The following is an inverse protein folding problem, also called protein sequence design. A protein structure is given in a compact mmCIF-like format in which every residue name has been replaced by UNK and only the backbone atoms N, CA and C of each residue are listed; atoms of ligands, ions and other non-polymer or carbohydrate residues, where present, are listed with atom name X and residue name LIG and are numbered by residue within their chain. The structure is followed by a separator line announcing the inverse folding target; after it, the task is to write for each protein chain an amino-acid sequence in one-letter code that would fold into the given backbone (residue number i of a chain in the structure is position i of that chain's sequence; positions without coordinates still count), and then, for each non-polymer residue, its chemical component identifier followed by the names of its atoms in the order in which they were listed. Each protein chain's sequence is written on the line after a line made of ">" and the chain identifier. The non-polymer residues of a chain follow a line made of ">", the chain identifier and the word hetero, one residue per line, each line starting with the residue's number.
data_IF_890451492809
#
_entry.id   IF_890451492809
#
_cell.length_a   1.000
_cell.length_b   1.000
_cell.length_c   1.000
_cell.angle_alpha   90.00
_cell.angle_beta   90.00
_cell.angle_gamma   90.00
#
_symmetry.space_group_name_H-M   'P 1'
#
loop_
_entity.id
_entity.type
_entity.pdbx_description
1 polymer ?
#
# COMPACT_ATOMS: atom_id res chain seq x y z
N UNK A 1 -14.28 13.59 -18.95
CA UNK A 1 -14.30 12.08 -18.70
C UNK A 1 -15.21 11.85 -17.17
N UNK A 2 -15.57 10.44 -16.88
CA UNK A 2 -16.28 10.57 -15.63
C UNK A 2 -14.92 10.30 -14.25
N UNK A 3 -15.62 10.48 -13.27
CA UNK A 3 -14.55 10.61 -12.45
C UNK A 3 -15.50 10.75 -11.47
N UNK A 4 -14.76 10.35 -10.05
CA UNK A 4 -15.57 10.26 -8.74
C UNK A 4 -14.98 11.64 -7.81
N UNK A 5 -15.84 12.88 -7.36
CA UNK A 5 -15.45 13.72 -6.65
C UNK A 5 -15.71 14.11 -5.20
N UNK A 6 -14.59 13.94 -4.42
CA UNK A 6 -15.13 14.05 -2.95
C UNK A 6 -15.29 15.65 -3.41
N UNK A 7 -16.35 16.63 -2.81
CA UNK A 7 -17.14 17.30 -2.68
C UNK A 7 -16.76 18.08 -1.33
N UNK A 8 -16.98 17.19 -0.42
CA UNK A 8 -16.69 17.34 0.81
C UNK A 8 -16.51 16.14 1.97
N UNK A 9 -16.05 16.36 3.25
CA UNK A 9 -15.71 15.29 3.94
C UNK A 9 -16.62 14.33 4.71
N UNK A 10 -17.00 13.65 4.89
CA UNK A 10 -17.35 12.53 5.29
C UNK A 10 -19.21 12.06 4.03
N UNK A 11 -19.14 13.03 3.12
CA UNK A 11 -20.50 12.66 2.07
C UNK A 11 -20.31 11.78 1.22
N UNK A 12 -19.22 11.22 0.96
CA UNK A 12 -18.90 9.71 -0.09
C UNK A 12 -18.23 10.90 -0.74
N UNK A 13 -18.32 10.14 -2.16
CA UNK A 13 -17.66 10.81 -3.79
C UNK A 13 -19.15 10.90 -4.50
N UNK A 14 -19.54 11.95 -5.22
CA UNK A 14 -20.00 11.97 -5.97
C UNK A 14 -19.30 11.66 -8.22
N UNK A 15 -20.00 11.17 -8.82
CA UNK A 15 -19.92 11.05 -9.87
C UNK A 15 -20.27 11.82 -10.87
N UNK A 16 -19.16 12.31 -11.62
CA UNK A 16 -19.22 13.66 -12.35
C UNK A 16 -18.53 13.55 -13.70
N UNK A 17 -18.39 14.34 -14.03
CA UNK A 17 -17.61 15.25 -15.42
C UNK A 17 -16.37 15.73 -15.02
N UNK A 18 -15.55 15.66 -15.48
CA UNK A 18 -14.49 16.38 -15.08
C UNK A 18 -13.22 16.44 -16.46
N UNK A 19 -12.70 17.54 -16.05
CA UNK A 19 -11.90 18.05 -17.55
C UNK A 19 -10.19 17.48 -17.29
N UNK A 20 -9.35 16.68 -17.98
CA UNK A 20 -8.37 16.21 -17.59
C UNK A 20 -7.49 17.23 -18.89
N UNK A 21 -6.01 17.81 -18.18
CA UNK A 21 -4.95 18.32 -19.14
C UNK A 21 -4.62 17.39 -19.96
N UNK A 22 -3.84 17.92 -21.10
CA UNK A 22 -2.91 16.88 -22.11
C UNK A 22 -1.58 16.93 -21.46
N UNK A 23 -0.65 16.24 -21.29
CA UNK A 23 0.46 15.94 -20.95
C UNK A 23 1.73 16.69 -20.86
N UNK A 24 2.30 17.14 -20.30
CA UNK A 24 3.77 18.48 -19.78
C UNK A 24 4.59 17.06 -19.38
N UNK A 25 5.36 17.92 -19.94
CA UNK A 25 6.94 17.64 -19.28
C UNK A 25 7.29 16.50 -19.27
N UNK A 26 7.19 15.77 -18.22
CA UNK A 26 7.33 14.34 -17.90
C UNK A 26 5.88 13.60 -17.40
N UNK A 27 5.06 14.20 -17.49
CA UNK A 27 3.55 13.56 -17.45
C UNK A 27 3.07 12.17 -18.08
N UNK A 28 2.36 11.39 -17.92
CA UNK A 28 1.83 10.21 -18.80
C UNK A 28 0.41 10.40 -18.23
N UNK A 29 -0.29 10.49 -19.45
CA UNK A 29 -1.57 10.40 -19.50
C UNK A 29 -2.35 8.59 -19.80
N UNK A 30 -2.77 7.94 -18.57
CA UNK A 30 -3.23 6.83 -18.12
C UNK A 30 -4.48 6.58 -18.09
N UNK A 31 -5.19 5.69 -19.91
CA UNK A 31 -6.23 5.13 -19.32
C UNK A 31 -6.38 4.11 -18.04
N UNK A 32 -7.21 4.30 -17.27
CA UNK A 32 -7.43 3.41 -16.05
C UNK A 32 -8.21 2.10 -16.24
N UNK A 33 -7.31 1.08 -15.73
CA UNK A 33 -8.28 -0.27 -16.42
C UNK A 33 -8.57 -0.85 -14.95
N UNK A 34 -7.99 -0.60 -13.98
CA UNK A 34 -8.75 -0.76 -12.43
C UNK A 34 -7.59 0.14 -11.41
N UNK A 35 -8.96 0.20 -10.20
CA UNK A 35 -8.54 0.90 -9.14
C UNK A 35 -8.60 0.23 -8.04
N UNK A 36 -7.97 -0.02 -7.10
CA UNK A 36 -8.08 -0.90 -5.58
C UNK A 36 -8.77 0.31 -4.64
N UNK A 37 -9.72 -0.40 -3.63
CA UNK A 37 -10.32 0.40 -2.86
C UNK A 37 -8.96 0.46 -1.48
N UNK A 38 -8.73 1.39 -1.18
CA UNK A 38 -7.76 1.52 0.16
C UNK A 38 -8.20 2.32 1.28
N UNK A 39 -8.35 1.81 2.63
CA UNK A 39 -8.33 2.75 3.79
C UNK A 39 -8.11 4.25 3.75
N UNK A 40 -6.21 4.16 3.00
CA UNK A 40 -6.01 5.45 2.98
C UNK A 40 -7.10 6.53 2.71
N UNK A 41 -7.55 6.09 1.25
CA UNK A 41 -8.41 6.97 0.63
C UNK A 41 -9.73 7.58 1.48
N UNK A 42 -9.96 6.52 2.21
CA UNK A 42 -11.33 6.56 3.20
C UNK A 42 -10.63 7.49 4.45
N UNK A 43 -9.64 7.52 4.98
CA UNK A 43 -9.13 8.88 5.76
C UNK A 43 -9.26 10.33 5.51
N UNK A 44 -8.74 9.85 4.26
CA UNK A 44 -8.74 11.26 3.26
C UNK A 44 -10.04 11.57 2.91
N UNK A 45 -10.77 11.09 2.75
CA UNK A 45 -12.44 11.30 2.54
C UNK A 45 -13.03 11.75 3.69
N UNK A 46 -12.69 11.31 4.65
CA UNK A 46 -13.50 11.61 5.97
C UNK A 46 -12.71 12.50 7.26
N UNK A 47 -11.51 13.06 7.06
CA UNK A 47 -10.92 13.81 7.78
C UNK A 47 -10.33 14.90 6.98
N UNK A 48 -9.70 16.32 7.31
CA UNK A 48 -9.15 17.12 7.05
C UNK A 48 -7.66 17.11 6.57
N UNK A 49 -7.07 16.15 6.06
CA UNK A 49 -6.09 16.11 5.50
C UNK A 49 -5.51 16.24 4.23
N UNK A 50 -6.63 16.19 3.33
CA UNK A 50 -6.36 17.06 1.77
C UNK A 50 -7.47 18.09 1.18
N UNK A 51 -7.28 18.70 0.22
CA UNK A 51 -7.95 19.64 -0.02
C UNK A 51 -9.10 18.82 -0.81
N UNK A 52 -10.19 19.83 -0.50
CA UNK A 52 -11.83 19.86 -1.35
C UNK A 52 -11.79 20.45 -2.11
N UNK A 53 -12.58 20.44 -3.97
CA UNK A 53 -12.69 19.09 -3.67
C UNK A 53 -11.71 18.74 -4.69
N UNK A 54 -11.65 17.36 -4.88
CA UNK A 54 -10.33 15.92 -5.16
C UNK A 54 -11.08 14.84 -5.61
N UNK A 55 -10.29 14.25 -6.44
CA UNK A 55 -10.06 12.97 -6.80
C UNK A 55 -9.07 12.09 -6.56
N UNK A 56 -9.80 11.33 -5.60
CA UNK A 56 -8.97 10.03 -4.98
C UNK A 56 -8.40 8.95 -5.48
N UNK A 57 -8.47 7.64 -4.72
CA UNK A 57 -7.54 6.75 -5.70
C UNK A 57 -6.17 6.34 -5.36
N UNK A 58 -5.29 5.71 -4.72
CA UNK A 58 -4.30 5.37 -5.18
C UNK A 58 -3.46 4.37 -5.62
N UNK A 59 -4.58 2.83 -5.66
CA UNK A 59 -3.90 1.65 -6.30
C UNK A 59 -4.25 1.82 -7.73
N UNK A 60 -3.47 2.23 -8.32
CA UNK A 60 -4.28 2.36 -10.03
C UNK A 60 -3.24 1.52 -11.03
N UNK A 61 -4.13 0.56 -12.31
CA UNK A 61 -3.16 0.10 -13.16
C UNK A 61 -4.01 0.36 -14.08
N UNK A 62 -3.13 0.41 -15.67
CA UNK A 62 -3.53 0.84 -16.77
C UNK A 62 -3.06 0.81 -17.96
N UNK A 63 -3.44 1.27 -18.96
CA UNK A 63 -2.40 1.50 -20.16
C UNK A 63 -2.38 2.96 -20.45
N UNK A 64 -1.20 3.89 -21.06
CA UNK A 64 -0.59 4.34 -21.69
C UNK A 64 -1.35 4.75 -22.69
N UNK A 65 -2.06 6.15 -22.70
CA UNK A 65 -2.57 6.78 -23.52
C UNK A 65 -1.31 7.71 -24.72
N UNK A 66 -1.07 8.60 -23.74
CA UNK A 66 -0.24 9.63 -24.29
C UNK A 66 0.78 9.90 -23.35
N UNK A 67 2.37 10.52 -23.85
CA UNK A 67 3.05 11.25 -22.75
C UNK A 67 3.66 12.33 -23.38
N UNK A 68 3.84 12.76 -22.32
CA UNK A 68 4.52 14.48 -22.32
C UNK A 68 6.03 14.23 -23.03
N UNK A 69 6.66 15.03 -23.67
CA UNK A 69 7.54 15.12 -24.45
C UNK A 69 8.70 15.12 -23.37
N UNK A 70 9.34 15.05 -22.23
CA UNK A 70 10.25 14.83 -21.60
C UNK A 70 10.05 13.57 -21.05
N UNK A 71 9.06 12.75 -21.37
CA UNK A 71 8.93 11.36 -20.64
C UNK A 71 9.93 10.38 -21.14
N UNK A 72 10.75 9.40 -20.84
CA UNK A 72 11.90 8.85 -21.22
C UNK A 72 11.46 6.84 -20.54
N UNK A 73 10.80 6.52 -19.90
CA UNK A 73 11.02 5.82 -19.01
C UNK A 73 9.31 4.45 -19.28
N UNK A 74 8.41 5.66 -20.30
CA UNK A 74 7.24 4.97 -20.36
C UNK A 74 6.44 4.92 -22.19
N UNK A 75 6.03 4.27 -22.14
CA UNK A 75 5.72 4.14 -24.03
C UNK A 75 3.85 4.04 -24.65
N UNK A 76 3.08 4.74 -25.01
CA UNK A 76 2.55 4.55 -25.32
C UNK A 76 1.97 2.98 -25.95
N UNK A 77 0.45 2.64 -25.27
CA UNK A 77 0.80 1.25 -24.63
C UNK A 77 1.30 0.40 -24.12
N UNK A 78 2.01 0.63 -23.07
CA UNK A 78 2.99 -0.20 -22.31
C UNK A 78 1.71 -0.12 -21.25
N UNK A 79 1.89 -1.55 -20.40
CA UNK A 79 1.01 -1.64 -19.49
C UNK A 79 1.57 -0.89 -17.53
N UNK A 80 1.09 -0.09 -17.19
CA UNK A 80 1.44 0.28 -15.61
C UNK A 80 0.75 0.21 -14.76
N UNK A 81 1.47 0.42 -13.21
CA UNK A 81 1.43 0.76 -12.23
C UNK A 81 1.16 2.11 -11.54
N UNK A 82 0.48 2.72 -11.23
CA UNK A 82 0.70 3.95 -10.38
C UNK A 82 1.55 3.59 -8.61
N UNK A 83 2.22 4.64 -8.28
CA UNK A 83 3.52 4.23 -6.83
C UNK A 83 2.48 5.56 -6.13
N UNK A 84 2.21 5.29 -5.13
CA UNK A 84 1.52 6.50 -4.08
C UNK A 84 2.88 7.19 -3.49
N UNK A 85 4.28 6.52 -4.01
CA UNK A 85 5.60 7.48 -3.52
C UNK A 85 5.96 8.13 -4.52
N UNK A 86 5.78 9.55 -4.06
CA UNK A 86 6.45 10.30 -4.83
C UNK A 86 7.77 11.17 -4.61
N UNK A 87 8.26 10.40 -6.08
CA UNK A 87 10.07 10.54 -5.89
C UNK A 87 10.59 11.50 -7.21
N UNK A 88 11.39 12.38 -6.74
CA UNK A 88 12.21 13.59 -7.47
C UNK A 88 12.64 12.61 -8.67
N UNK A 89 13.68 11.54 -8.33
CA UNK A 89 14.31 10.77 -9.21
C UNK A 89 16.14 11.00 -8.74
N UNK A 90 16.33 12.77 -8.35
CA UNK A 90 17.58 12.88 -8.42
C UNK A 90 17.69 13.73 -7.32
N UNK A 91 17.39 13.34 -6.19
CA UNK A 91 18.05 13.88 -4.78
C UNK A 91 19.13 12.89 -4.06
N UNK A 92 19.82 13.13 -3.04
CA UNK A 92 20.79 12.09 -2.72
C UNK A 92 19.93 10.63 -2.04
N UNK A 93 18.27 10.92 -1.72
CA UNK A 93 17.59 9.58 -1.48
C UNK A 93 17.50 8.97 -2.47
N UNK A 94 16.91 9.79 -3.71
CA UNK A 94 16.76 8.72 -4.39
C UNK A 94 17.77 8.28 -5.14
N UNK A 95 18.80 8.76 -5.34
CA UNK A 95 20.45 8.31 -6.11
C UNK A 95 20.67 7.32 -4.91
N UNK A 96 20.44 7.12 -4.14
CA UNK A 96 20.63 6.22 -2.73
C UNK A 96 19.85 4.70 -3.04
N UNK A 97 18.44 4.70 -3.58
CA UNK A 97 18.13 3.69 -3.98
C UNK A 97 16.76 3.83 -2.48
N UNK A 98 16.71 4.89 -1.79
CA UNK A 98 15.62 4.94 -1.21
C UNK A 98 14.36 6.27 -1.64
N UNK A 99 14.08 5.92 -2.80
CA UNK A 99 13.12 7.10 -3.00
C UNK A 99 11.27 7.28 -2.42
N UNK A 100 11.25 6.30 -1.58
CA UNK A 100 9.96 6.72 -0.52
C UNK A 100 10.94 7.34 1.26
N UNK A 101 11.91 8.22 0.68
CA UNK A 101 12.29 9.44 1.75
C UNK A 101 12.74 10.36 0.63
N UNK A 102 12.42 10.32 -0.92
CA UNK A 102 12.56 11.47 -1.58
C UNK A 102 12.34 12.62 -0.12
N UNK A 103 13.23 13.96 -0.76
CA UNK A 103 13.22 14.95 -0.02
C UNK A 103 12.28 16.40 -0.93
N UNK A 104 12.08 16.19 -2.25
CA UNK A 104 11.58 17.02 -2.83
C UNK A 104 10.37 15.83 -3.49
N UNK A 105 9.18 15.20 -3.23
CA UNK A 105 7.97 14.91 -3.38
C UNK A 105 6.84 15.53 -4.43
N UNK A 106 7.25 17.18 -4.31
CA UNK A 106 6.52 18.11 -5.12
C UNK A 106 7.07 18.00 -6.19
N UNK A 107 8.18 18.09 -6.59
CA UNK A 107 8.95 17.99 -8.04
C UNK A 107 8.08 17.18 -8.77
N UNK A 108 7.24 16.07 -8.71
CA UNK A 108 5.86 15.11 -9.51
C UNK A 108 4.96 15.47 -9.65
N UNK A 109 4.76 17.13 -9.09
CA UNK A 109 3.14 18.26 -9.05
C UNK A 109 3.66 18.74 -10.37
N UNK A 110 2.22 19.31 -10.59
CA UNK A 110 2.56 20.95 -11.71
C UNK A 110 2.64 22.26 -10.46
N UNK A 111 3.61 22.68 -11.19
CA UNK A 111 3.65 24.49 -10.52
C UNK A 111 2.26 25.08 -10.43
N UNK A 112 2.49 25.96 -9.14
CA UNK A 112 1.40 26.49 -9.49
C UNK A 112 0.43 27.43 -9.96
N UNK A 113 1.43 28.09 -10.93
CA UNK A 113 1.00 28.92 -12.12
C UNK A 113 0.37 28.23 -13.69
N UNK A 114 1.43 26.23 -13.36
CA UNK A 114 0.55 25.40 -14.45
C UNK A 114 -0.72 25.23 -14.54
N UNK A 115 -1.82 24.64 -15.89
CA UNK A 115 -2.61 24.68 -16.07
C UNK A 115 -3.13 23.39 -14.80
N UNK A 116 -4.01 23.35 -13.88
CA UNK A 116 -4.34 22.25 -13.51
C UNK A 116 -4.60 20.62 -13.94
N UNK A 117 -4.02 19.52 -13.61
CA UNK A 117 -3.87 18.16 -14.44
C UNK A 117 -5.94 17.77 -14.50
N UNK A 118 -6.43 18.23 -13.59
CA UNK A 118 -8.02 18.08 -13.28
C UNK A 118 -8.34 18.97 -13.04
N UNK A 119 -9.31 19.48 -13.52
CA UNK A 119 -10.71 20.42 -13.62
C UNK A 119 -11.65 20.25 -13.55
N UNK A 120 -12.60 21.58 -13.04
CA UNK A 120 -14.30 21.21 -13.57
C UNK A 120 -15.02 22.79 -13.26
N UNK A 121 -15.30 22.85 -14.44
CA UNK A 121 -15.45 24.32 -14.93
C UNK A 121 -14.95 25.29 -14.90
N UNK A 122 -13.74 24.92 -15.61
CA UNK A 122 -12.39 25.56 -15.36
C UNK A 122 -12.04 25.39 -14.28
N UNK A 123 -12.04 25.48 -12.73
CA UNK A 123 -11.72 25.10 -11.46
C UNK A 123 -10.89 23.77 -11.21
N UNK A 124 -9.69 24.01 -10.89
CA UNK A 124 -8.89 23.03 -10.17
C UNK A 124 -9.36 22.21 -9.00
N UNK A 125 -9.05 20.40 -9.70
CA UNK A 125 -9.34 19.70 -8.59
C UNK A 125 -8.14 19.44 -7.77
N UNK A 126 -8.12 18.82 -6.92
CA UNK A 126 -6.81 18.18 -6.11
C UNK A 126 -6.88 16.96 -6.52
N UNK A 127 -5.66 16.41 -7.09
CA UNK A 127 -5.27 15.22 -7.43
C UNK A 127 -5.07 13.90 -6.20
N UNK A 128 -5.44 13.06 -5.38
CA UNK A 128 -4.85 12.65 -4.78
C UNK A 128 -3.77 12.00 -5.15
N UNK A 129 -2.77 11.92 -4.26
CA UNK A 129 -1.32 11.78 -4.51
C UNK A 129 -0.62 11.76 -5.58
N UNK A 130 -1.33 12.18 -6.43
CA UNK A 130 -0.89 12.96 -7.67
C UNK A 130 -1.19 11.69 -8.63
N UNK A 131 -2.10 10.93 -8.20
CA UNK A 131 -2.51 9.42 -9.08
C UNK A 131 -4.01 10.02 -9.44
N UNK A 132 -5.23 9.64 -8.32
CA UNK A 132 -6.84 10.16 -8.73
C UNK A 132 -7.45 8.82 -9.52
N UNK A 133 -7.33 7.89 -9.42
CA UNK A 133 -7.33 6.87 -9.68
C UNK A 133 -8.76 6.64 -9.76
N UNK A 134 -9.70 6.87 -9.04
CA UNK A 134 -10.91 7.29 -9.22
C UNK A 134 -11.68 7.91 -10.29
N UNK A 135 -11.21 7.69 -11.65
CA UNK A 135 -11.57 8.43 -12.95
C UNK A 135 -11.08 7.62 -14.18
N UNK A 136 -11.86 7.71 -15.09
CA UNK A 136 -11.36 7.19 -16.64
C UNK A 136 -10.00 7.06 -16.75
N UNK A 137 -9.37 8.64 -16.54
CA UNK A 137 -8.01 8.60 -16.83
C UNK A 137 -7.31 8.83 -15.25
N UNK A 138 -5.86 9.04 -15.89
CA UNK A 138 -5.05 9.60 -14.47
C UNK A 138 -4.01 10.29 -15.45
N UNK A 139 -3.74 11.20 -14.97
CA UNK A 139 -2.36 12.10 -15.43
C UNK A 139 -1.13 12.36 -13.66
N UNK A 140 -0.05 11.50 -14.75
CA UNK A 140 0.66 10.67 -13.60
C UNK A 140 1.93 10.89 -13.89
N UNK A 141 2.99 11.49 -12.95
CA UNK A 141 4.38 12.02 -13.57
C UNK A 141 5.04 10.62 -13.63
N UNK A 142 6.12 10.22 -14.85
CA UNK A 142 6.80 9.00 -15.29
C UNK A 142 7.67 8.20 -14.00
N UNK A 143 7.84 9.10 -12.71
CA UNK A 143 8.78 8.39 -11.45
C UNK A 143 7.93 7.74 -10.70
N UNK A 144 6.54 8.20 -10.72
CA UNK A 144 5.23 7.40 -10.07
C UNK A 144 4.66 6.09 -10.79
N UNK A 145 5.53 6.09 -11.96
CA UNK A 145 4.80 4.74 -12.81
C UNK A 145 5.63 3.57 -12.74
N UNK A 146 5.32 2.42 -12.61
CA UNK A 146 6.49 1.19 -12.89
C UNK A 146 5.51 0.74 -13.42
N UNK A 147 6.43 0.63 -15.69
CA UNK A 147 5.80 -0.42 -16.53
C UNK A 147 5.96 -2.12 -16.28
N UNK A 148 4.62 -2.85 -16.38
CA UNK A 148 4.41 -4.37 -15.83
C UNK A 148 4.44 -5.05 -17.25
N UNK A 149 4.57 -6.17 -17.17
CA UNK A 149 4.00 -7.14 -18.20
C UNK A 149 2.67 -6.96 -18.70
N UNK A 150 2.38 -7.56 -19.60
CA UNK A 150 1.31 -7.10 -20.19
C UNK A 150 0.21 -8.16 -20.15
N UNK A 151 0.66 -9.57 -19.46
CA UNK A 151 0.14 -10.61 -18.81
C UNK A 151 -0.40 -10.54 -17.64
N UNK A 152 0.06 -9.09 -17.10
CA UNK A 152 -0.42 -9.30 -15.26
C UNK A 152 -1.69 -8.76 -15.56
N UNK A 153 -3.01 -9.29 -14.95
CA UNK A 153 -4.24 -8.76 -15.04
C UNK A 153 -4.29 -7.55 -14.07
N UNK A 154 -5.11 -6.53 -14.80
CA UNK A 154 -5.28 -5.21 -14.13
C UNK A 154 -5.84 -5.54 -12.86
N UNK A 155 -7.03 -5.60 -12.25
CA UNK A 155 -7.56 -6.26 -10.91
C UNK A 155 -6.38 -6.47 -9.91
N UNK A 156 -4.99 -7.63 -9.74
CA UNK A 156 -4.13 -7.60 -9.31
C UNK A 156 -3.28 -6.88 -9.14
N UNK A 157 -2.93 -6.18 -10.61
CA UNK A 157 -1.64 -5.47 -10.72
C UNK A 157 -2.23 -3.84 -10.02
N UNK A 158 -3.42 -3.13 -10.18
CA UNK A 158 -3.82 -2.21 -9.42
C UNK A 158 -3.18 -2.44 -7.54
N UNK A 159 -3.34 -3.35 -7.26
CA UNK A 159 -2.74 -3.98 -5.36
C UNK A 159 -1.23 -3.75 -5.02
N UNK A 160 -0.80 -3.93 -6.48
CA UNK A 160 0.97 -3.58 -6.43
C UNK A 160 1.41 -2.53 -5.96
N UNK A 161 0.68 -1.30 -6.64
CA UNK A 161 0.89 0.18 -6.08
C UNK A 161 0.89 0.67 -4.74
N UNK A 162 0.12 -0.17 -3.76
CA UNK A 162 -0.06 -0.03 -2.63
C UNK A 162 0.15 -1.21 -1.22
N UNK A 163 -1.08 -1.93 -1.08
CA UNK A 163 -0.79 -2.81 -0.67
C UNK A 163 0.16 -4.07 -0.48
N UNK A 164 0.52 -4.54 -1.93
CA UNK A 164 1.33 -5.45 -2.13
C UNK A 164 2.89 -5.24 -2.00
N UNK A 165 3.41 -3.90 -2.01
CA UNK A 165 4.88 -3.09 -1.86
C UNK A 165 4.80 -2.60 -0.89
N UNK A 166 4.05 -2.54 0.32
CA UNK A 166 4.08 -2.31 1.62
C UNK A 166 4.09 -3.64 2.94
N UNK A 167 3.28 -4.03 2.12
CA UNK A 167 3.48 -5.42 2.99
C UNK A 167 4.61 -6.53 2.99
N UNK A 168 4.65 -6.83 1.21
CA UNK A 168 5.87 -7.22 1.35
C UNK A 168 7.42 -6.90 1.25
N UNK A 169 6.93 -5.48 0.65
CA UNK A 169 8.47 -4.38 1.05
C UNK A 169 8.34 -4.36 2.35
N UNK A 170 7.59 -4.24 3.51
CA UNK A 170 8.09 -4.56 4.83
C UNK A 170 8.86 -5.47 5.31
N UNK A 171 8.94 -6.23 4.89
CA UNK A 171 9.73 -7.81 4.84
C UNK A 171 10.71 -7.50 4.15
N UNK A 172 10.79 -7.31 3.00
CA UNK A 172 12.30 -7.98 1.89
C UNK A 172 13.37 -6.67 2.48
N UNK A 173 12.82 -5.45 2.11
CA UNK A 173 12.89 -4.53 2.11
C UNK A 173 13.57 -3.92 3.46
N UNK A 174 12.61 -3.07 4.36
CA UNK A 174 13.07 -2.58 5.81
C UNK A 174 13.34 -3.38 6.74
N UNK A 175 12.80 -4.80 6.57
CA UNK A 175 13.13 -5.78 7.90
C UNK A 175 14.58 -7.16 7.34
N UNK A 176 14.60 -6.63 6.18
CA UNK A 176 15.59 -7.50 4.97
C UNK A 176 15.28 -8.88 6.03
N UNK A 177 13.91 -9.53 6.20
CA UNK A 177 14.05 -10.78 6.75
C UNK A 177 15.18 -12.05 5.65
N UNK A 178 15.57 -12.98 6.49
CA UNK A 178 16.68 -13.92 5.91
C UNK A 178 15.52 -15.38 6.07
N UNK A 179 16.09 -16.37 5.21
CA UNK A 179 15.61 -18.05 5.48
C UNK A 179 16.37 -18.00 6.91
N UNK A 180 15.39 -18.67 7.33
CA UNK A 180 15.50 -19.37 8.65
C UNK A 180 14.80 -18.24 10.13
N UNK A 181 14.72 -16.72 10.18
CA UNK A 181 14.03 -16.01 10.51
C UNK A 181 12.89 -16.15 10.78
N UNK A 182 12.28 -16.05 12.56
CA UNK A 182 10.87 -15.82 12.79
C UNK A 182 10.14 -14.57 12.40
N UNK A 183 8.75 -14.90 11.75
CA UNK A 183 7.77 -13.80 11.97
C UNK A 183 6.66 -13.61 12.46
N UNK A 184 6.18 -12.34 12.79
CA UNK A 184 4.82 -12.04 13.90
C UNK A 184 4.35 -11.54 12.98
N UNK A 185 3.21 -11.18 12.20
CA UNK A 185 2.19 -10.32 11.96
C UNK A 185 1.14 -10.26 12.50
N UNK A 186 1.00 -8.77 12.96
CA UNK A 186 -0.05 -8.60 13.62
C UNK A 186 -1.68 -7.90 12.20
N UNK A 187 -2.15 -8.17 12.31
CA UNK A 187 -3.23 -7.86 11.40
C UNK A 187 -3.25 -8.91 10.08
N UNK A 188 -3.84 -9.47 9.77
CA UNK A 188 -4.32 -10.44 8.54
C UNK A 188 -5.30 -9.69 7.48
N UNK A 189 -5.42 -8.52 7.52
CA UNK A 189 -5.81 -7.38 5.88
C UNK A 189 -5.07 -7.64 5.17
N UNK A 190 -5.09 -6.62 3.90
CA UNK A 190 -4.54 -7.02 2.01
C UNK A 190 -3.21 -6.83 2.58
N UNK A 191 -3.01 -6.05 3.81
CA UNK A 191 -1.20 -5.30 3.39
C UNK A 191 -0.77 -6.56 4.23
N UNK A 192 -1.45 -6.90 5.47
CA UNK A 192 -0.46 -7.95 6.45
C UNK A 192 -0.46 -9.52 5.74
N UNK A 193 -1.32 -9.98 4.25
CA UNK A 193 -1.56 -10.88 3.94
C UNK A 193 -0.37 -10.65 2.95
N UNK A 194 0.33 -9.73 2.26
CA UNK A 194 1.33 -9.32 1.86
C UNK A 194 2.39 -9.18 2.06
N UNK A 195 2.68 -9.03 3.48
CA UNK A 195 3.50 -9.52 4.43
C UNK A 195 3.81 -11.00 4.44
N UNK A 196 3.12 -11.68 4.94
CA UNK A 196 3.04 -12.87 5.06
C UNK A 196 3.37 -13.60 3.59
N UNK A 197 3.36 -13.29 2.70
CA UNK A 197 3.73 -13.63 1.10
C UNK A 197 5.06 -13.59 1.15
N UNK A 198 5.63 -12.15 1.14
CA UNK A 198 7.09 -11.58 1.74
C UNK A 198 8.03 -12.40 2.46
N UNK A 199 7.26 -12.48 3.84
CA UNK A 199 7.84 -14.12 4.35
C UNK A 199 8.33 -14.98 4.31
N UNK A 200 7.34 -16.02 3.54
CA UNK A 200 7.11 -17.02 3.03
C UNK A 200 8.54 -17.03 1.71
N UNK A 201 8.27 -15.79 0.64
CA UNK A 201 9.10 -15.51 -0.27
C UNK A 201 10.79 -15.35 0.40
N UNK A 202 10.81 -14.93 1.39
CA UNK A 202 11.86 -14.77 2.14
C UNK A 202 12.42 -15.94 2.59
N UNK A 203 11.78 -16.64 2.75
CA UNK A 203 12.51 -18.34 3.52
C UNK A 203 12.40 -18.54 4.95
N UNK A 204 11.41 -17.50 5.41
CA UNK A 204 11.20 -17.94 7.09
C UNK A 204 11.27 -18.94 7.75
N UNK A 205 11.18 -19.46 8.19
CA UNK A 205 11.02 -20.70 9.24
C UNK A 205 9.81 -20.72 10.02
N UNK A 206 9.05 -19.71 10.84
CA UNK A 206 8.04 -19.33 11.22
C UNK A 206 7.17 -18.38 10.80
N UNK A 207 6.07 -18.67 10.46
CA UNK A 207 5.13 -17.00 10.26
C UNK A 207 4.01 -17.06 11.20
N UNK A 208 3.98 -16.34 12.13
CA UNK A 208 3.29 -16.40 13.01
C UNK A 208 1.86 -14.94 12.70
N UNK A 209 0.84 -15.35 12.46
CA UNK A 209 -0.42 -14.72 12.28
C UNK A 209 -1.26 -14.53 13.03
N UNK A 210 -1.44 -13.02 13.77
CA UNK A 210 -2.49 -12.61 15.15
C UNK A 210 -3.70 -11.69 14.11
N UNK A 211 -4.62 -12.27 14.55
CA UNK A 211 -5.86 -11.25 14.17
C UNK A 211 -7.06 -11.49 14.72
N UNK A 212 -8.13 -11.18 14.98
CA UNK A 212 -9.44 -11.15 15.97
C UNK A 212 -10.76 -11.75 15.13
N UNK A 213 -10.28 -11.90 13.65
CA UNK A 213 -10.91 -12.47 13.20
C UNK A 213 -10.70 -13.92 12.31
N UNK A 214 -11.40 -14.85 12.64
CA UNK A 214 -10.64 -16.59 12.12
C UNK A 214 -10.60 -16.33 10.60
N UNK A 215 -11.96 -15.94 10.03
CA UNK A 215 -11.52 -15.93 8.66
C UNK A 215 -10.35 -15.63 8.25
N UNK A 216 -10.30 -13.85 8.23
CA UNK A 216 -8.76 -13.36 8.22
C UNK A 216 -7.53 -14.40 8.14
N UNK A 217 -7.89 -15.58 9.55
CA UNK A 217 -6.41 -16.80 10.19
C UNK A 217 -6.79 -17.36 8.94
N UNK A 218 -7.94 -18.00 8.59
CA UNK A 218 -8.01 -19.01 7.52
C UNK A 218 -7.05 -18.55 5.92
N UNK A 219 -7.61 -17.34 6.11
CA UNK A 219 -6.79 -16.87 4.86
C UNK A 219 -5.34 -17.01 4.90
N UNK A 220 -4.70 -16.25 6.00
CA UNK A 220 -3.43 -15.95 6.29
C UNK A 220 -2.49 -17.57 6.02
N UNK A 221 -3.43 -18.67 6.19
CA UNK A 221 -2.66 -20.08 5.89
C UNK A 221 -2.52 -19.81 4.56
N UNK A 222 -3.85 -19.44 3.46
CA UNK A 222 -3.20 -19.61 2.33
C UNK A 222 -1.92 -18.97 1.72
N UNK A 223 -1.36 -17.80 2.08
CA UNK A 223 -0.89 -16.83 2.17
C UNK A 223 0.26 -16.98 2.59
N UNK A 224 0.66 -18.58 3.47
CA UNK A 224 1.63 -18.70 3.80
C UNK A 224 1.95 -18.84 5.31
N UNK A 225 1.04 -18.56 6.43
CA UNK A 225 1.40 -18.84 7.35
C UNK A 225 1.35 -20.18 7.90
N UNK A 226 2.43 -20.00 9.05
CA UNK A 226 2.77 -21.61 9.39
C UNK A 226 1.97 -21.86 11.14
N UNK A 227 1.40 -20.58 11.48
CA UNK A 227 0.42 -20.81 12.72
C UNK A 227 -0.48 -19.68 12.73
N UNK A 228 -1.64 -19.25 13.39
CA UNK A 228 -2.31 -18.38 13.65
C UNK A 228 -2.85 -18.44 14.93
N UNK A 229 -3.10 -17.19 15.74
CA UNK A 229 -3.72 -16.87 16.90
C UNK A 229 -4.77 -16.16 16.56
N UNK A 230 -5.96 -16.13 17.23
CA UNK A 230 -7.15 -15.35 17.70
C UNK A 230 -6.64 -14.99 18.69
N UNK A 231 -6.62 -13.74 18.90
CA UNK A 231 -6.12 -12.97 20.01
C UNK A 231 -7.68 -12.64 20.80
N UNK A 232 -8.77 -13.10 20.56
CA UNK A 232 -10.15 -13.01 21.31
C UNK A 232 -10.19 -13.77 21.82
N UNK A 233 -9.53 -15.04 21.87
CA UNK A 233 -8.87 -16.57 22.46
C UNK A 233 -8.26 -16.78 23.49
N UNK A 234 -7.14 -16.25 23.30
CA UNK A 234 -6.12 -16.23 23.61
C UNK A 234 -4.60 -15.00 23.54
N UNK A 235 -4.15 -14.93 24.66
CA UNK A 235 -3.17 -13.37 25.42
C UNK A 235 -2.30 -13.84 23.83
N UNK A 236 -1.78 -13.09 23.47
CA UNK A 236 -1.13 -12.89 21.90
C UNK A 236 0.24 -13.27 22.14
N UNK A 237 1.05 -12.84 23.80
CA UNK A 237 2.07 -12.69 23.91
C UNK A 237 2.68 -13.88 24.47
N UNK A 238 1.88 -14.65 25.33
CA UNK A 238 2.11 -15.96 25.61
C UNK A 238 2.24 -17.16 24.87
N UNK A 239 1.00 -16.84 23.69
CA UNK A 239 1.09 -18.13 22.43
C UNK A 239 2.06 -18.21 21.97
N UNK A 240 2.41 -16.41 21.27
CA UNK A 240 3.37 -16.43 20.77
C UNK A 240 4.73 -16.86 21.08
N UNK A 241 5.04 -16.93 22.37
CA UNK A 241 6.17 -17.10 23.27
C UNK A 241 6.63 -19.09 23.54
N UNK A 242 5.08 -19.57 23.08
CA UNK A 242 5.17 -21.24 23.37
C UNK A 242 5.51 -21.59 21.80
N UNK A 243 5.47 -20.95 21.04
CA UNK A 243 5.66 -20.89 19.89
C UNK A 243 7.12 -20.96 19.44
N UNK A 244 7.66 -19.67 19.89
CA UNK A 244 9.00 -19.46 19.75
C UNK A 244 9.73 -18.89 21.27
N UNK A 245 10.34 -19.78 21.93
CA UNK A 245 10.62 -19.52 23.57
C UNK A 245 12.13 -18.47 23.43
N UNK A 246 12.69 -18.39 22.43
CA UNK A 246 13.53 -17.67 22.15
C UNK A 246 13.08 -15.94 21.74
N UNK A 247 11.93 -15.75 21.51
CA UNK A 247 11.18 -14.59 20.94
C UNK A 247 11.04 -14.69 19.43
N UNK A 248 10.44 -13.92 18.73
CA UNK A 248 10.91 -13.13 16.99
C UNK A 248 11.80 -12.22 17.01
N UNK A 249 12.08 -13.02 16.05
CA UNK A 249 13.33 -12.10 15.06
C UNK A 249 12.52 -10.78 14.75
N UNK A 250 11.25 -11.11 13.92
CA UNK A 250 10.33 -9.76 13.46
C UNK A 250 9.15 -9.45 13.63
N UNK A 251 8.98 -8.61 14.15
CA UNK A 251 7.33 -8.69 14.64
C UNK A 251 6.65 -7.22 13.41
N UNK A 252 5.88 -7.06 13.00
CA UNK A 252 5.14 -6.52 11.48
C UNK A 252 3.61 -5.97 12.56
N UNK A 253 3.72 -4.54 12.72
CA UNK A 253 2.65 -4.30 13.17
C UNK A 253 1.87 -3.42 11.78
N UNK A 254 0.68 -3.89 11.66
CA UNK A 254 -0.07 -3.53 10.38
C UNK A 254 -1.41 -2.98 10.97
N UNK A 255 -1.44 -2.95 12.05
CA UNK A 255 -3.27 -2.67 12.98
C UNK A 255 -2.94 -1.06 13.42
N UNK A 256 -1.95 -0.81 13.92
CA UNK A 256 -1.95 0.44 14.05
C UNK A 256 -2.15 0.84 15.81
N UNK A 257 -2.46 0.23 16.42
CA UNK A 257 -2.91 0.36 18.30
C UNK A 257 -1.55 -0.03 19.18
N UNK A 258 -1.97 1.14 20.07
CA UNK A 258 -0.84 1.58 21.17
C UNK A 258 -0.60 0.06 21.83
N UNK A 259 -1.81 -0.96 22.10
CA UNK A 259 -1.18 -2.13 22.67
C UNK A 259 -0.65 -3.02 21.80
N UNK A 260 -0.98 -3.02 20.37
CA UNK A 260 -0.55 -4.06 19.56
C UNK A 260 0.85 -4.05 19.47
N UNK A 261 1.46 -2.64 19.26
CA UNK A 261 2.66 -2.00 18.97
C UNK A 261 3.47 -2.70 20.56
N UNK A 262 3.46 -2.55 21.67
CA UNK A 262 3.74 -2.98 22.91
C UNK A 262 3.68 -4.43 23.30
N UNK A 263 2.75 -5.17 23.04
CA UNK A 263 2.78 -6.24 22.53
C UNK A 263 3.52 -7.00 21.68
N UNK A 264 3.66 -6.33 20.68
CA UNK A 264 4.61 -6.18 19.69
C UNK A 264 6.42 -6.38 20.29
N UNK A 265 6.39 -5.43 20.97
CA UNK A 265 7.87 -5.44 21.40
C UNK A 265 7.97 -6.28 22.85
N UNK A 266 6.92 -6.82 23.42
CA UNK A 266 7.35 -8.31 24.14
C UNK A 266 7.48 -9.29 23.95
N UNK A 267 7.16 -9.47 21.78
CA UNK A 267 7.15 -11.07 22.08
C UNK A 267 8.98 -10.65 20.95
N UNK A 268 9.20 -9.88 21.47
CA UNK A 268 10.74 -9.64 20.54
C UNK A 268 12.07 -10.57 21.38
N UNK A 269 12.47 -11.20 20.69
CA UNK A 269 13.71 -11.59 20.60
C UNK A 269 15.16 -10.95 21.07
N UNK A 270 16.24 -11.60 21.13
CA UNK A 270 17.50 -10.80 21.04
C UNK A 270 17.91 -10.69 19.72
N UNK A 271 18.16 -9.26 19.04
CA UNK A 271 18.35 -8.93 18.22
C UNK A 271 17.23 -8.71 17.01
N UNK A 272 15.45 -8.30 18.04
CA UNK A 272 14.74 -8.84 16.92
C UNK A 272 14.31 -7.04 16.93
N UNK A 273 13.66 -7.29 15.41
CA UNK A 273 13.09 -5.64 15.58
C UNK A 273 11.75 -5.74 15.47
N UNK A 274 10.82 -4.51 15.95
CA UNK A 274 9.34 -4.14 15.74
C UNK A 274 8.99 -3.36 14.68
N UNK A 275 8.19 -3.67 13.86
CA UNK A 275 7.74 -2.61 12.57
C UNK A 275 6.67 -2.21 12.26
N UNK A 276 6.51 -0.68 12.63
CA UNK A 276 5.00 0.15 12.53
C UNK A 276 4.85 0.52 11.55
N UNK A 277 3.73 -0.62 10.72
CA UNK A 277 3.26 -0.27 9.59
C UNK A 277 2.28 0.42 9.40
N UNK A 278 0.96 -0.30 10.32
CA UNK A 278 -0.03 0.34 10.66
C UNK A 278 -0.65 2.12 10.92
N UNK A 279 -1.30 2.81 10.13
CA UNK A 279 -1.43 4.16 10.43
C UNK A 279 -2.06 4.19 12.13
N UNK A 280 -1.85 4.89 12.52
CA UNK A 280 -1.82 5.29 13.92
C UNK A 280 -2.72 6.48 14.24
N UNK A 281 -3.21 7.06 14.96
CA UNK A 281 -3.44 8.56 15.43
C UNK A 281 -2.19 9.43 15.52
N UNK A 282 -2.56 10.56 15.16
CA UNK A 282 -0.99 11.43 15.84
C UNK A 282 -0.67 11.45 17.19
N UNK A 283 -1.73 11.41 18.08
CA UNK A 283 -1.24 11.25 19.88
C UNK A 283 -0.92 9.80 20.38
N UNK A 284 -0.85 9.07 19.49
CA UNK A 284 -0.46 7.63 20.05
C UNK A 284 0.90 7.31 20.37
N UNK A 285 1.72 7.01 21.57
CA UNK A 285 2.91 6.82 21.92
C UNK A 285 3.28 5.44 22.53
N UNK A 286 3.93 4.86 22.31
CA UNK A 286 4.40 3.49 22.70
C UNK A 286 5.52 3.68 23.97
N UNK A 287 5.24 3.05 24.59
CA UNK A 287 6.14 2.45 25.77
C UNK A 287 7.77 1.87 25.86
N UNK A 288 8.59 2.36 24.99
CA UNK A 288 9.73 1.33 25.15
C UNK A 288 10.92 1.42 26.92
N UNK A 289 10.67 0.19 27.63
CA UNK A 289 11.84 -0.23 28.02
C UNK A 289 13.47 -0.01 28.17
N UNK A 290 13.90 0.91 28.22
CA UNK A 290 15.00 0.90 27.47
C UNK A 290 16.41 0.08 27.95
N UNK A 291 16.13 -0.37 29.53
CA UNK A 291 17.19 -0.91 29.59
C UNK A 291 16.89 -2.44 28.95
N UNK A 292 15.61 -2.89 28.89
CA UNK A 292 15.60 -4.37 28.05
C UNK A 292 15.98 -3.76 26.31
N UNK A 293 15.83 -2.88 26.21
CA UNK A 293 16.30 -2.37 24.13
C UNK A 293 17.61 -2.77 23.86
N UNK A 294 18.69 -2.13 25.11
CA UNK A 294 19.79 -1.91 24.93
C UNK A 294 20.44 -3.41 25.14
N UNK A 295 19.49 -4.38 26.56
CA UNK A 295 20.19 -5.54 26.92
C UNK A 295 19.84 -6.58 25.71
N UNK A 296 18.51 -6.30 24.80
CA UNK A 296 18.23 -7.46 23.90
C UNK A 296 18.50 -6.64 22.57
N UNK A 297 19.36 -5.63 22.34
CA UNK A 297 19.70 -5.32 21.27
C UNK A 297 18.45 -5.19 20.06
N UNK A 298 17.65 -4.23 21.03
CA UNK A 298 15.97 -4.67 19.81
C UNK A 298 16.15 -3.28 19.18
N UNK A 299 15.20 -3.48 18.33
CA UNK A 299 15.18 -2.36 17.53
C UNK A 299 13.41 -1.78 17.22
N UNK A 300 13.20 -0.50 17.17
CA UNK A 300 11.72 -0.72 16.72
C UNK A 300 11.85 0.71 15.55
N UNK A 301 11.08 0.40 14.50
CA UNK A 301 11.42 0.93 13.25
C UNK A 301 9.97 1.63 12.72
N UNK A 302 9.82 2.76 12.16
CA UNK A 302 8.57 2.88 11.24
C UNK A 302 8.92 2.71 9.91
N UNK A 303 7.89 2.20 8.76
CA UNK A 303 7.73 1.28 7.68
C UNK A 303 6.97 2.42 6.96
N UNK A 304 7.65 3.37 5.95
CA UNK A 304 6.92 4.08 5.14
C UNK A 304 6.67 3.37 3.55
N UNK A 305 5.95 2.83 3.11
CA UNK A 305 5.35 1.90 1.56
C UNK A 305 6.28 0.87 1.56
N UNK A 306 6.73 0.27 2.91
CA UNK A 306 7.01 -1.00 2.42
C UNK A 306 8.66 -1.14 2.20
N UNK A 307 9.46 0.82 2.13
CA UNK A 307 11.05 1.14 2.01
C UNK A 307 11.09 1.10 -0.07
N UNK A 308 10.03 0.91 -0.45
CA UNK A 308 9.73 0.46 -2.00
C UNK A 308 10.39 1.28 -2.52
N UNK A 309 11.07 0.80 -3.63
CA UNK A 309 11.80 1.37 -5.43
C UNK A 309 10.59 0.90 -6.31
N UNK A 310 9.33 1.73 -6.45
CA UNK A 310 8.67 1.05 -7.10
C UNK A 310 8.86 0.71 -8.65
N UNK A 311 9.48 1.28 -9.38
CA UNK A 311 10.32 0.59 -10.58
C UNK A 311 10.93 -0.07 -10.55
N UNK A 312 11.37 -0.84 -9.46
CA UNK A 312 12.31 -1.89 -9.10
C UNK A 312 11.24 -3.27 -9.15
N UNK A 313 10.15 -2.71 -8.07
CA UNK A 313 9.80 -4.11 -7.09
C UNK A 313 8.55 -3.85 -7.66
N UNK A 314 7.84 -3.19 -7.97
CA UNK A 314 6.44 -3.48 -8.99
C UNK A 314 6.42 -4.77 -9.81
N UNK A 315 7.25 -4.03 -11.24
CA UNK A 315 7.89 -5.28 -11.98
C UNK A 315 8.33 -6.68 -11.63
N UNK A 316 9.24 -6.57 -10.34
CA UNK A 316 9.23 -8.07 -9.23
C UNK A 316 8.28 -8.98 -9.21
N UNK A 317 7.83 -8.03 -8.35
CA UNK A 317 6.25 -8.24 -7.79
C UNK A 317 4.83 -9.31 -8.94
N UNK A 318 5.01 -8.37 -9.75
CA UNK A 318 4.15 -8.65 -11.23
C UNK A 318 4.99 -10.23 -11.75
N UNK A 319 6.19 -10.46 -12.27
CA UNK A 319 6.93 -11.42 -12.45
C UNK A 319 6.41 -12.60 -11.35
N UNK A 320 6.66 -12.19 -9.73
CA UNK A 320 6.28 -13.47 -8.84
C UNK A 320 5.14 -13.77 -8.55
N UNK A 321 4.16 -13.29 -9.06
CA UNK A 321 2.83 -13.39 -9.58
C UNK A 321 2.82 -14.19 -10.37
N UNK A 322 3.01 -13.84 -11.75
CA UNK A 322 2.89 -14.74 -12.91
C UNK A 322 3.56 -15.98 -12.95
N UNK A 323 4.68 -16.28 -12.59
CA UNK A 323 5.22 -17.67 -11.50
C UNK A 323 4.53 -18.18 -10.68
N UNK A 324 3.30 -17.82 -10.37
CA UNK A 324 2.79 -18.37 -9.27
C UNK A 324 3.01 -18.38 -7.89
N UNK A 325 4.06 -17.73 -7.56
CA UNK A 325 4.97 -17.42 -6.58
C UNK A 325 4.27 -16.38 -5.03
N UNK A 326 3.61 -15.96 -5.66
CA UNK A 326 2.83 -14.61 -4.96
C UNK A 326 0.95 -14.64 -5.07
N UNK A 327 0.61 -14.69 -4.29
CA UNK A 327 -1.25 -15.24 -4.23
C UNK A 327 -1.82 -13.55 -4.31
N UNK A 328 -1.92 -13.46 -5.39
CA UNK A 328 -2.82 -12.06 -5.34
C UNK A 328 -3.75 -12.29 -5.63
N UNK A 329 -4.58 -13.29 -6.48
CA UNK A 329 -6.25 -13.72 -6.19
C UNK A 329 -6.94 -13.54 -5.18
N UNK A 330 -6.58 -14.16 -4.07
CA UNK A 330 -7.25 -14.43 -3.27
C UNK A 330 -7.58 -13.32 -2.45
N UNK A 331 -6.36 -12.10 -2.59
CA UNK A 331 -6.53 -10.59 -2.37
C UNK A 331 -7.75 -10.04 -2.40
N UNK A 332 -8.15 -10.20 -4.48
CA UNK A 332 -9.23 -9.27 -4.66
C UNK A 332 -10.71 -10.48 -4.38
N UNK A 333 -11.63 -9.97 -3.51
CA UNK A 333 -12.86 -10.55 -2.66
C UNK A 333 -13.72 -9.74 -3.71
N UNK A 334 -13.86 -8.78 -4.45
CA UNK A 334 -14.63 -7.92 -4.95
C UNK A 334 -14.47 -7.15 -6.11
N UNK A 335 -15.05 -7.69 -7.21
CA UNK A 335 -15.14 -6.19 -8.43
C UNK A 335 -16.27 -5.60 -8.61
N UNK A 336 -15.85 -3.80 -8.88
CA UNK A 336 -16.72 -3.18 -9.23
C UNK A 336 -17.31 -2.40 -10.11
N UNK A 337 -18.00 -1.27 -10.50
CA UNK A 337 -17.94 -0.54 -11.11
C UNK A 337 -17.16 1.10 -10.14
N UNK A 338 -17.16 1.96 -11.25
CA UNK A 338 -16.76 3.15 -10.60
C UNK A 338 -17.93 3.99 -9.69
N UNK A 339 -19.01 3.51 -9.85
CA UNK A 339 -20.23 4.02 -9.39
C UNK A 339 -20.62 3.85 -8.23
N UNK A 340 -20.36 2.41 -8.08
CA UNK A 340 -20.04 1.46 -6.63
C UNK A 340 -19.09 1.86 -5.13
N UNK A 341 -18.22 2.57 -6.05
CA UNK A 341 -17.24 3.22 -5.03
C UNK A 341 -17.92 3.14 -3.58
N UNK A 342 -18.68 3.97 -3.13
CA UNK A 342 -19.25 4.55 -1.70
C UNK A 342 -19.70 2.83 -1.05
N UNK A 343 -20.32 2.29 -1.73
CA UNK A 343 -20.84 1.15 -1.79
C UNK A 343 -19.92 -0.10 -1.05
N UNK A 344 -18.49 -0.07 -1.81
CA UNK A 344 -17.41 -1.40 -1.65
C UNK A 344 -17.02 -0.28 -0.41
N UNK A 345 -16.36 1.20 -0.19
CA UNK A 345 -16.16 1.13 1.04
C UNK A 345 -16.93 0.59 1.87
N UNK A 346 -18.42 0.76 1.99
CA UNK A 346 -19.40 0.23 3.27
C UNK A 346 -19.03 -1.21 3.39
N UNK A 347 -18.85 -1.87 2.44
CA UNK A 347 -18.86 -2.91 2.53
C UNK A 347 -17.17 -3.67 2.73
N UNK A 348 -16.13 -2.49 2.76
CA UNK A 348 -14.57 -3.01 3.58
C UNK A 348 -15.25 -3.17 5.12
N UNK A 349 -15.99 -1.96 5.57
CA UNK A 349 -16.01 -1.66 6.75
C UNK A 349 -16.32 -2.88 7.85
N UNK A 350 -17.22 -3.62 7.08
CA UNK A 350 -17.75 -4.99 7.69
C UNK A 350 -16.57 -5.72 8.22
N UNK A 351 -15.09 -5.92 7.90
CA UNK A 351 -14.39 -6.56 7.90
C UNK A 351 -14.23 -8.16 6.88
N UNK A 352 -15.56 -8.03 6.25
CA UNK A 352 -15.31 -9.07 5.57
C UNK A 352 -14.84 -9.44 4.04
N UNK A 353 -14.11 -8.49 3.65
CA UNK A 353 -13.42 -7.98 2.36
C UNK A 353 -12.10 -7.98 2.50
N UNK A 354 -11.13 -8.55 1.45
CA UNK A 354 -9.37 -8.21 1.86
C UNK A 354 -9.51 -7.06 1.04
N UNK A 355 -10.23 -7.23 -0.59
CA UNK A 355 -10.08 -5.59 -1.32
C UNK A 355 -11.26 -5.93 -2.12
N UNK A 356 -11.30 -4.51 -2.65
CA UNK A 356 -12.55 -4.37 -3.88
C UNK A 356 -11.87 -3.87 -5.04
N UNK A 357 -11.67 -3.55 -5.79
CA UNK A 357 -10.73 -3.39 -7.20
C UNK A 357 -12.06 -2.65 -8.08
N UNK A 358 -12.05 -1.70 -8.24
CA UNK A 358 -12.70 -0.46 -9.63
C UNK A 358 -12.27 -1.61 -10.31
N UNK A 359 -13.19 -2.15 -11.79
CA UNK A 359 -12.24 -2.80 -13.20
C UNK A 359 -13.36 -2.49 -14.12
N UNK A 360 -14.83 -1.65 -13.65
CA UNK A 360 -15.48 -0.67 -14.65
C UNK A 360 -15.52 0.74 -14.79
N UNK A 361 -15.47 1.59 -15.45
CA UNK A 361 -15.21 2.94 -15.62
C UNK A 361 -15.96 3.68 -16.39
#
# INVERSE_FOLDING_TARGET
>A
MKALVLNALGRGFDFEDVDIAAPMGREVLVNVQASGLCHTDLLFATHDIAPTPSVLGHEVAGIVAAVGPDVTQAHVGDHVVGSLAQACGACARCLSGRPFQCQHPESTLRRPDDPPRLSRTGRGLFQGFGLGGFAKQALIHENQLAVIPKEMPFAQAALLGCGVVTGAGAVLNTANVRAGDSVVVFGAGGVGLNAVSGARLAGASRIVVIDIQQKRLDAARRFGATDVIDSTKSKAVEAVRDLLPGGADHVFDFVGLKLVAEEGLAMLGVGGGLYLVGVSKPDVDISLNIFGAIGGQRRVLGVNFGSTNAKRDIPMYAQLYLQGRMNLDDLVSREISLREVNDGYAALKDGTLNRVVVTSF
#
